data_IF_117113428426
#
_entry.id   IF_117113428426
#
_cell.length_a   1.000
_cell.length_b   1.000
_cell.length_c   1.000
_cell.angle_alpha   90.00
_cell.angle_beta   90.00
_cell.angle_gamma   90.00
#
_symmetry.space_group_name_H-M   'P 1'
#
loop_
_entity.id
_entity.type
_entity.pdbx_description
1 polymer ?
#
# COMPACT_ATOMS: atom_id res chain seq x y z
N UNK A 1 12.76 18.56 19.72
CA UNK A 1 11.87 18.98 20.49
C UNK A 1 10.85 20.10 19.23
N UNK A 2 9.85 19.11 18.86
CA UNK A 2 8.96 20.53 17.86
C UNK A 2 8.00 21.16 18.84
N UNK A 3 8.10 22.31 19.41
CA UNK A 3 7.21 23.46 20.03
C UNK A 3 5.78 23.04 19.50
N UNK A 4 4.82 22.80 20.41
CA UNK A 4 3.28 23.25 20.52
C UNK A 4 2.81 23.64 19.19
N UNK A 5 3.11 24.67 18.73
CA UNK A 5 2.56 25.31 17.32
C UNK A 5 2.73 24.48 16.16
N UNK A 6 3.80 23.18 15.81
CA UNK A 6 3.37 22.65 14.89
C UNK A 6 2.02 21.71 15.36
N UNK A 7 1.22 21.19 16.26
CA UNK A 7 0.13 20.41 16.39
C UNK A 7 -1.24 21.04 15.63
N UNK A 8 -1.24 21.93 14.92
CA UNK A 8 -2.36 22.65 14.35
C UNK A 8 -1.47 22.72 12.37
N UNK A 9 -0.38 22.39 12.05
CA UNK A 9 0.20 22.59 10.91
C UNK A 9 -0.51 20.92 9.96
N UNK A 10 -1.05 21.42 8.82
CA UNK A 10 -1.84 20.23 8.00
C UNK A 10 -1.06 20.21 6.58
N UNK A 11 0.06 20.79 6.18
CA UNK A 11 0.57 20.71 5.16
C UNK A 11 1.31 19.43 5.87
N UNK A 12 2.36 19.20 4.24
CA UNK A 12 3.94 18.00 4.26
C UNK A 12 5.08 18.70 4.27
N UNK A 13 5.66 19.02 5.28
CA UNK A 13 6.73 19.49 5.04
C UNK A 13 8.06 19.09 3.77
N UNK A 14 7.53 17.59 3.31
CA UNK A 14 8.25 16.43 2.45
C UNK A 14 7.73 17.05 0.98
N UNK A 15 6.32 17.80 0.70
CA UNK A 15 5.76 18.08 -0.22
C UNK A 15 5.15 16.62 -0.85
N UNK A 16 4.61 16.35 0.18
CA UNK A 16 3.24 15.10 0.32
C UNK A 16 4.44 14.01 -0.82
N UNK A 17 5.65 13.67 -0.58
CA UNK A 17 6.55 12.47 -0.62
C UNK A 17 5.87 11.56 -0.23
N UNK A 18 5.16 10.40 -1.51
CA UNK A 18 4.26 9.14 -0.62
C UNK A 18 5.60 8.44 -0.43
N UNK A 19 5.43 7.44 1.09
CA UNK A 19 6.29 6.36 1.08
C UNK A 19 5.67 5.37 0.36
N UNK A 20 7.06 4.86 0.02
CA UNK A 20 7.40 4.04 -0.67
C UNK A 20 7.35 1.70 -0.02
N UNK A 21 6.55 1.03 -0.91
CA UNK A 21 7.34 -0.14 -0.57
C UNK A 21 7.49 -1.40 -1.68
N UNK A 22 8.50 -1.51 -2.24
CA UNK A 22 8.87 -2.77 -2.96
C UNK A 22 9.03 -3.73 -2.85
N UNK A 23 8.10 -4.60 -3.64
CA UNK A 23 7.60 -5.88 -3.81
C UNK A 23 8.33 -6.78 -4.76
N UNK A 24 8.99 -7.89 -4.75
CA UNK A 24 9.30 -8.79 -5.48
C UNK A 24 8.60 -9.89 -5.62
N UNK A 25 7.95 -10.42 -6.31
CA UNK A 25 6.86 -11.00 -6.51
C UNK A 25 7.71 -12.60 -7.38
N UNK A 26 8.77 -12.29 -7.90
CA UNK A 26 9.16 -13.76 -8.58
C UNK A 26 10.65 -14.50 -7.88
N UNK A 27 10.76 -13.21 -7.03
CA UNK A 27 12.27 -13.44 -6.44
C UNK A 27 13.44 -13.61 -7.35
N UNK A 28 13.70 -13.07 -8.15
CA UNK A 28 14.39 -13.04 -9.42
C UNK A 28 15.12 -11.16 -9.57
N UNK A 29 16.01 -10.62 -10.18
CA UNK A 29 16.86 -10.24 -9.44
C UNK A 29 16.49 -8.08 -10.33
N UNK A 30 14.90 -8.21 -11.16
CA UNK A 30 15.04 -7.46 -12.07
C UNK A 30 13.43 -6.85 -12.06
N UNK A 31 12.98 -7.38 -11.39
CA UNK A 31 11.87 -6.63 -11.23
C UNK A 31 11.19 -6.27 -9.59
N UNK A 32 10.77 -5.27 -9.14
CA UNK A 32 10.10 -4.87 -7.65
C UNK A 32 8.75 -3.84 -8.14
N UNK A 33 7.68 -4.28 -7.78
CA UNK A 33 6.33 -3.47 -7.52
C UNK A 33 6.26 -2.42 -6.43
N UNK A 34 6.08 -1.20 -6.86
CA UNK A 34 5.51 -0.35 -5.85
C UNK A 34 3.95 -0.39 -5.24
N UNK A 35 4.07 -0.78 -4.23
CA UNK A 35 2.75 -1.59 -3.58
C UNK A 35 2.21 -0.78 -2.35
N UNK A 36 3.11 0.46 -1.70
CA UNK A 36 2.88 0.93 -0.86
C UNK A 36 1.24 1.42 -0.41
N UNK A 37 0.29 1.95 -1.34
CA UNK A 37 -1.15 2.36 -1.16
C UNK A 37 -1.47 1.29 -1.14
N UNK A 38 -1.45 -0.31 -1.97
CA UNK A 38 -2.44 -0.81 -1.58
C UNK A 38 -2.11 -1.64 -0.16
N UNK A 39 -0.90 -1.42 0.65
CA UNK A 39 -0.78 -2.14 1.54
C UNK A 39 -1.05 -1.39 3.02
N UNK A 40 -1.52 0.17 2.54
CA UNK A 40 -2.15 0.93 3.52
C UNK A 40 -0.41 1.43 4.10
N UNK A 41 0.58 1.40 3.51
CA UNK A 41 1.70 2.12 3.98
C UNK A 41 1.71 3.40 3.59
N UNK A 42 1.28 3.69 2.32
CA UNK A 42 1.68 4.80 2.25
C UNK A 42 0.69 6.40 2.56
N UNK A 43 1.25 6.58 3.37
CA UNK A 43 1.25 7.89 4.08
C UNK A 43 1.17 9.10 3.53
N UNK A 44 0.58 10.03 3.33
CA UNK A 44 0.32 11.44 2.64
C UNK A 44 1.27 12.26 4.10
N UNK A 45 1.00 12.32 5.10
CA UNK A 45 1.92 12.77 6.00
C UNK A 45 3.41 12.36 6.02
N UNK A 46 3.87 12.91 6.72
CA UNK A 46 5.49 13.02 6.75
C UNK A 46 6.12 12.06 7.69
N UNK A 47 6.55 11.06 7.77
CA UNK A 47 7.29 9.94 7.62
C UNK A 47 8.80 10.66 8.42
N UNK A 48 8.50 9.93 10.18
CA UNK A 48 9.42 10.27 10.73
C UNK A 48 10.73 9.13 11.56
N UNK A 49 10.29 7.89 11.60
CA UNK A 49 11.25 7.16 11.45
C UNK A 49 10.25 5.47 11.11
N UNK A 50 10.01 4.02 10.77
CA UNK A 50 10.05 3.04 10.40
C UNK A 50 10.99 2.52 11.28
N UNK A 51 10.32 1.48 12.19
CA UNK A 51 10.82 -0.08 12.68
C UNK A 51 10.15 -1.17 12.71
N UNK A 52 11.01 -2.43 11.71
CA UNK A 52 10.59 -3.57 12.16
C UNK A 52 10.39 -3.72 12.87
N UNK A 53 9.40 -4.97 13.55
CA UNK A 53 9.20 -5.67 14.83
C UNK A 53 8.33 -6.62 15.19
N UNK A 54 8.33 -7.37 15.63
CA UNK A 54 7.15 -8.43 15.70
C UNK A 54 6.60 -8.28 17.25
N UNK A 55 5.43 -7.30 17.00
CA UNK A 55 5.28 -6.41 18.06
C UNK A 55 3.98 -7.10 18.84
N UNK A 56 3.44 -8.79 18.13
CA UNK A 56 2.28 -9.47 19.17
C UNK A 56 3.16 -11.14 19.43
N UNK A 57 3.89 -11.26 18.93
CA UNK A 57 5.31 -12.19 19.74
C UNK A 57 4.64 -13.48 18.74
N UNK A 58 3.76 -13.46 17.72
CA UNK A 58 3.45 -14.28 16.53
C UNK A 58 4.31 -14.69 15.58
N UNK A 59 5.53 -13.99 15.43
CA UNK A 59 6.68 -14.53 14.65
C UNK A 59 7.11 -13.73 13.44
N UNK A 60 5.93 -13.37 12.45
CA UNK A 60 5.40 -12.35 11.40
C UNK A 60 6.61 -10.83 12.12
N UNK A 61 7.12 -10.67 11.02
CA UNK A 61 7.53 -8.86 10.93
C UNK A 61 6.66 -7.82 11.10
N UNK A 62 5.93 -6.88 12.32
CA UNK A 62 5.01 -5.78 11.94
C UNK A 62 5.98 -4.68 11.68
N UNK A 63 5.34 -3.65 11.34
CA UNK A 63 6.24 -2.17 10.96
C UNK A 63 5.73 -0.69 11.89
N UNK A 64 6.45 -0.45 13.09
CA UNK A 64 6.06 0.68 13.40
C UNK A 64 6.25 1.95 13.00
N UNK A 65 5.62 2.52 12.07
CA UNK A 65 5.94 3.88 11.85
C UNK A 65 5.53 5.38 12.49
N UNK A 66 6.25 5.79 12.73
CA UNK A 66 6.44 7.03 13.35
C UNK A 66 6.49 8.70 12.19
N UNK A 67 5.17 8.98 12.29
CA UNK A 67 5.02 10.15 11.54
C UNK A 67 4.64 11.74 12.60
N UNK A 68 4.65 12.07 11.89
CA UNK A 68 4.46 14.15 12.34
C UNK A 68 2.64 13.93 12.92
N UNK A 69 2.02 12.94 12.69
CA UNK A 69 0.61 13.31 13.30
C UNK A 69 0.64 11.71 14.56
N UNK A 70 1.68 11.24 14.63
CA UNK A 70 2.37 10.14 15.37
C UNK A 70 2.45 8.92 15.30
N UNK A 71 1.70 7.96 16.17
CA UNK A 71 2.81 6.39 16.03
C UNK A 71 1.67 5.88 15.34
N UNK A 72 1.94 4.95 14.05
CA UNK A 72 1.23 4.12 13.48
C UNK A 72 1.92 2.56 13.43
N UNK A 73 1.18 1.32 13.90
CA UNK A 73 1.00 0.07 13.96
C UNK A 73 0.72 -0.42 13.18
N UNK A 74 1.30 -1.36 12.22
CA UNK A 74 0.72 -1.85 10.80
C UNK A 74 1.49 -3.31 11.14
N UNK A 75 0.40 -4.18 11.30
CA UNK A 75 0.21 -5.65 11.72
C UNK A 75 0.63 -6.42 10.40
N UNK A 76 1.14 -7.19 10.31
CA UNK A 76 1.40 -7.90 9.09
C UNK A 76 0.38 -9.62 9.49
N UNK A 77 -0.58 -9.40 8.13
CA UNK A 77 -1.55 -10.74 8.08
C UNK A 77 -1.02 -11.67 7.26
N UNK A 78 0.19 -11.55 6.71
CA UNK A 78 0.23 -13.16 5.86
C UNK A 78 -0.05 -14.20 6.42
N UNK A 79 0.06 -15.21 5.60
CA UNK A 79 -0.04 -16.45 5.96
C UNK A 79 1.26 -17.20 7.20
N UNK A 80 1.17 -17.36 8.09
CA UNK A 80 1.97 -18.14 9.04
C UNK A 80 3.16 -18.68 8.58
N UNK A 81 4.51 -18.41 8.80
CA UNK A 81 5.88 -19.63 8.19
C UNK A 81 6.94 -19.40 8.83
N UNK A 82 7.14 -20.38 9.22
CA UNK A 82 8.42 -21.05 10.15
C UNK A 82 9.46 -19.47 10.38
N UNK A 83 9.86 -19.52 11.64
CA UNK A 83 10.82 -18.12 11.99
C UNK A 83 11.97 -18.66 13.26
N UNK A 84 12.89 -18.16 13.28
CA UNK A 84 13.91 -18.28 14.28
C UNK A 84 13.84 -16.91 14.90
N UNK A 85 13.83 -16.19 15.74
CA UNK A 85 14.63 -15.18 16.97
C UNK A 85 16.05 -15.56 17.50
N UNK A 86 16.78 -14.68 17.49
CA UNK A 86 18.48 -15.21 18.11
C UNK A 86 18.64 -14.08 19.05
N UNK A 87 18.70 -14.25 20.30
CA UNK A 87 19.21 -13.46 21.08
C UNK A 87 20.35 -13.98 21.58
N UNK A 88 21.36 -12.93 21.69
CA UNK A 88 22.72 -12.81 22.09
C UNK A 88 23.29 -12.25 23.29
N UNK A 89 23.66 -13.40 24.30
CA UNK A 89 24.07 -13.04 25.61
C UNK A 89 25.46 -13.20 26.00
N UNK A 90 26.22 -12.03 26.30
CA UNK A 90 27.67 -11.71 26.24
C UNK A 90 28.01 -11.26 27.90
N UNK A 91 29.40 -11.50 28.00
CA UNK A 91 30.23 -11.37 29.37
C UNK A 91 30.12 -9.43 29.28
N UNK A 92 30.12 -9.15 30.74
CA UNK A 92 30.56 -7.84 31.08
C UNK A 92 30.51 -6.28 30.16
N UNK A 93 30.96 -5.76 29.96
CA UNK A 93 30.93 -4.63 28.86
C UNK A 93 30.11 -5.10 27.71
N UNK A 94 30.28 -6.58 27.09
CA UNK A 94 29.57 -6.55 25.72
C UNK A 94 27.91 -7.21 25.81
N UNK A 95 27.90 -7.05 27.01
CA UNK A 95 26.44 -7.87 27.36
C UNK A 95 25.02 -8.51 26.51
N UNK A 96 24.99 -6.98 25.29
CA UNK A 96 24.60 -7.19 24.28
C UNK A 96 24.97 -7.32 22.83
N UNK A 97 25.94 -7.88 23.02
CA UNK A 97 26.77 -8.67 21.83
C UNK A 97 26.83 -7.79 20.69
N UNK A 98 27.13 -6.12 21.17
CA UNK A 98 26.40 -5.18 19.73
C UNK A 98 27.82 -5.22 18.66
N UNK A 99 27.55 -5.60 16.83
CA UNK A 99 28.17 -5.99 16.31
C UNK A 99 28.46 -7.44 15.63
N UNK A 100 28.06 -8.65 17.11
CA UNK A 100 28.19 -9.99 16.64
C UNK A 100 27.13 -10.13 15.25
N UNK A 101 27.88 -11.20 14.56
CA UNK A 101 27.78 -11.72 13.62
C UNK A 101 26.83 -13.08 13.68
N UNK A 102 25.29 -13.36 12.83
CA UNK A 102 25.06 -14.31 13.04
C UNK A 102 24.56 -15.09 11.61
N UNK A 103 25.32 -16.08 11.22
CA UNK A 103 24.92 -16.86 9.97
C UNK A 103 23.79 -18.03 10.65
N UNK A 104 22.62 -18.04 10.07
CA UNK A 104 21.48 -18.77 10.45
C UNK A 104 21.13 -20.03 8.79
N UNK A 105 21.15 -21.69 8.80
CA UNK A 105 20.50 -22.07 7.95
C UNK A 105 19.66 -23.14 8.04
N UNK A 106 18.96 -22.64 6.77
CA UNK A 106 17.46 -23.58 7.52
C UNK A 106 17.46 -23.96 5.44
N UNK A 107 16.16 -25.09 5.10
CA UNK A 107 15.76 -25.14 4.11
C UNK A 107 16.32 -25.18 2.90
N UNK A 108 18.24 -25.05 3.07
CA UNK A 108 19.22 -25.26 1.77
C UNK A 108 19.68 -23.68 2.22
N UNK A 109 18.65 -22.44 2.96
CA UNK A 109 19.10 -21.00 2.46
C UNK A 109 19.86 -20.56 3.87
N UNK A 110 20.80 -19.59 3.60
CA UNK A 110 21.61 -19.26 4.73
C UNK A 110 21.51 -17.80 4.56
N UNK A 111 21.23 -17.18 5.31
CA UNK A 111 20.79 -15.99 6.07
C UNK A 111 21.67 -15.11 7.13
N UNK A 112 21.64 -14.04 7.05
CA UNK A 112 23.05 -13.38 7.60
C UNK A 112 22.71 -12.15 7.77
N UNK A 113 22.79 -11.82 9.73
CA UNK A 113 22.56 -10.45 9.89
C UNK A 113 23.61 -10.13 11.25
N UNK A 114 23.78 -8.96 11.58
CA UNK A 114 24.08 -8.66 12.81
C UNK A 114 23.70 -7.53 14.06
N UNK A 115 23.68 -8.06 15.34
CA UNK A 115 23.41 -7.33 16.14
C UNK A 115 24.07 -5.68 15.87
N UNK A 116 22.69 -5.21 16.13
CA UNK A 116 22.32 -3.98 15.39
C UNK A 116 21.61 -2.96 16.63
N UNK A 117 22.57 -1.98 17.07
CA UNK A 117 21.30 -0.81 17.92
C UNK A 117 20.04 -0.14 17.03
N UNK A 118 20.40 -0.11 15.91
CA UNK A 118 19.40 1.33 14.85
C UNK A 118 19.41 0.35 13.96
N UNK A 119 18.05 0.45 13.50
CA UNK A 119 17.43 0.50 11.86
C UNK A 119 16.58 1.70 11.51
N UNK A 120 17.10 2.09 10.31
CA UNK A 120 16.34 3.56 9.87
C UNK A 120 16.31 4.50 10.48
N UNK A 121 15.99 5.81 10.10
CA UNK A 121 16.21 6.88 10.49
C UNK A 121 15.80 7.15 12.22
N UNK A 122 16.35 7.58 13.24
CA UNK A 122 16.33 8.29 14.59
C UNK A 122 15.60 7.03 15.16
N UNK A 123 15.22 5.64 15.14
CA UNK A 123 14.71 4.35 15.42
C UNK A 123 16.02 3.61 16.12
N UNK A 124 15.64 2.81 16.78
CA UNK A 124 15.97 1.81 17.93
C UNK A 124 14.64 0.67 17.85
N UNK A 125 16.03 -0.49 17.46
CA UNK A 125 14.99 -1.66 16.95
C UNK A 125 15.39 -2.68 17.95
N UNK A 126 14.84 -3.83 18.45
CA UNK A 126 15.28 -5.03 19.40
C UNK A 126 16.31 -5.62 18.95
N UNK A 127 17.30 -6.07 19.93
CA UNK A 127 18.65 -6.58 19.78
C UNK A 127 18.38 -7.83 19.21
N UNK A 128 17.00 -8.83 19.62
CA UNK A 128 16.62 -10.02 19.21
C UNK A 128 16.89 -9.92 17.14
N UNK A 129 17.68 -10.28 16.73
CA UNK A 129 17.74 -10.57 15.04
C UNK A 129 16.64 -11.68 14.90
N UNK A 130 16.06 -11.76 13.92
CA UNK A 130 14.25 -12.48 13.45
C UNK A 130 15.44 -13.44 12.19
N UNK A 131 15.24 -13.92 12.00
CA UNK A 131 15.67 -14.91 10.83
C UNK A 131 13.92 -15.78 10.34
N UNK A 132 13.18 -15.51 8.66
CA UNK A 132 12.41 -15.91 8.19
C UNK A 132 12.66 -17.51 7.55
N UNK A 133 12.32 -18.71 8.01
CA UNK A 133 12.96 -19.71 7.28
C UNK A 133 11.73 -20.52 6.55
N UNK A 134 10.50 -20.09 6.39
CA UNK A 134 10.01 -20.49 5.13
C UNK A 134 9.27 -21.58 5.59
N UNK A 135 8.89 -22.58 4.97
CA UNK A 135 8.69 -23.86 5.20
C UNK A 135 9.81 -24.84 5.70
N UNK A 136 11.16 -24.17 6.42
CA UNK A 136 12.02 -25.18 6.78
C UNK A 136 11.56 -25.59 8.25
N UNK A 137 11.61 -26.76 8.72
CA UNK A 137 10.64 -26.99 10.30
C UNK A 137 11.96 -27.67 11.18
N UNK A 138 13.37 -27.01 10.86
CA UNK A 138 14.42 -26.89 11.67
C UNK A 138 14.97 -26.22 11.77
N UNK A 139 16.01 -25.52 11.95
CA UNK A 139 17.38 -24.94 11.90
C UNK A 139 18.76 -25.82 11.59
N UNK A 140 19.16 -25.91 10.96
CA UNK A 140 20.18 -26.54 10.26
C UNK A 140 21.30 -26.44 11.15
N UNK A 141 22.17 -25.06 11.08
CA UNK A 141 22.87 -24.36 11.39
C UNK A 141 22.98 -23.31 12.00
N UNK A 142 22.92 -22.69 13.28
CA UNK A 142 23.31 -21.06 13.58
C UNK A 142 24.86 -20.84 14.24
N UNK A 143 25.62 -20.47 13.41
CA UNK A 143 26.88 -19.62 13.44
C UNK A 143 26.60 -18.30 13.89
N UNK A 144 27.64 -18.45 15.03
CA UNK A 144 27.76 -16.74 16.18
C UNK A 144 29.44 -16.36 15.61
N UNK A 145 29.60 -15.43 15.24
CA UNK A 145 30.62 -14.97 15.48
C UNK A 145 30.85 -13.29 16.55
N UNK A 146 31.52 -13.39 17.77
CA UNK A 146 31.41 -12.32 18.82
C UNK A 146 32.35 -11.38 18.36
N UNK A 147 32.12 -10.32 18.92
CA UNK A 147 33.17 -9.02 19.02
C UNK A 147 34.42 -9.42 19.86
N UNK A 148 34.49 -10.28 20.84
CA UNK A 148 35.37 -10.96 21.43
C UNK A 148 36.63 -11.70 20.13
N UNK A 149 36.10 -11.74 19.14
CA UNK A 149 36.78 -12.91 18.40
C UNK A 149 36.54 -14.34 18.42
N UNK A 150 35.73 -14.58 19.71
CA UNK A 150 35.22 -16.30 19.57
C UNK A 150 34.40 -16.41 18.78
N UNK A 151 33.71 -18.11 18.25
CA UNK A 151 33.10 -18.78 17.50
C UNK A 151 32.35 -19.37 17.72
N UNK A 152 30.90 -19.82 18.25
CA UNK A 152 30.58 -20.54 18.21
C UNK A 152 29.59 -21.47 16.96
N UNK A 153 29.17 -22.74 17.19
CA UNK A 153 28.09 -23.38 16.35
C UNK A 153 27.39 -24.53 16.68
N UNK A 154 26.09 -24.06 16.53
CA UNK A 154 25.11 -25.39 17.02
C UNK A 154 24.32 -25.58 15.75
N UNK A 155 23.47 -26.56 16.00
CA UNK A 155 22.90 -27.78 15.03
C UNK A 155 21.64 -28.29 15.56
N UNK A 156 20.72 -28.26 14.28
CA UNK A 156 19.22 -29.36 14.45
C UNK A 156 18.72 -28.15 15.96
N UNK A 157 18.72 -26.88 15.48
CA UNK A 157 17.94 -26.36 16.55
C UNK A 157 15.92 -26.19 15.84
N UNK A 158 15.18 -26.17 17.29
CA UNK A 158 13.52 -25.85 16.95
C UNK A 158 13.55 -24.25 16.25
N UNK A 159 12.80 -24.70 15.09
CA UNK A 159 11.81 -23.01 14.67
C UNK A 159 10.79 -22.59 15.67
N UNK A 160 10.50 -21.67 15.17
CA UNK A 160 9.19 -20.60 15.85
C UNK A 160 9.23 -20.31 17.66
N UNK A 161 10.80 -20.41 18.04
CA UNK A 161 11.57 -20.13 19.25
C UNK A 161 12.17 -18.80 19.28
N UNK A 162 11.75 -17.82 20.36
CA UNK A 162 13.42 -17.63 20.73
C UNK A 162 14.64 -18.27 21.23
N UNK A 163 16.02 -18.54 20.55
CA UNK A 163 17.29 -19.01 20.23
C UNK A 163 18.04 -17.86 21.49
N UNK A 164 18.02 -18.31 23.11
CA UNK A 164 18.80 -17.30 23.76
C UNK A 164 20.46 -18.52 23.96
N UNK A 165 21.44 -17.56 22.64
CA UNK A 165 23.14 -18.31 22.72
C UNK A 165 23.68 -17.06 23.81
N UNK A 166 24.16 -18.05 24.96
CA UNK A 166 25.49 -17.57 26.13
C UNK A 166 26.39 -17.52 25.27
N UNK A 167 27.39 -16.46 25.01
CA UNK A 167 28.76 -17.00 24.74
C UNK A 167 29.72 -17.40 26.03
N UNK A 168 29.35 -16.92 26.84
CA UNK A 168 30.43 -17.82 27.96
C UNK A 168 30.19 -19.28 28.59
N UNK A 169 29.18 -20.06 28.52
CA UNK A 169 28.56 -21.54 28.58
C UNK A 169 28.70 -21.87 27.53
N UNK A 170 28.50 -21.05 26.16
CA UNK A 170 28.57 -21.71 24.95
C UNK A 170 27.14 -22.87 24.74
N UNK A 171 26.10 -22.27 25.60
CA UNK A 171 24.92 -22.94 25.08
C UNK A 171 24.16 -22.03 24.51
N UNK A 172 22.68 -23.25 23.63
CA UNK A 172 21.70 -21.90 23.16
C UNK A 172 20.31 -23.15 24.02
N UNK A 173 19.61 -21.71 24.97
CA UNK A 173 18.03 -21.95 25.25
C UNK A 173 17.40 -21.85 24.00
N UNK A 174 16.07 -23.00 23.85
CA UNK A 174 15.30 -22.57 23.23
C UNK A 174 13.59 -22.25 24.51
N UNK A 175 13.40 -20.80 23.73
CA UNK A 175 12.29 -20.76 24.74
C UNK A 175 11.14 -20.12 23.90
N UNK A 176 9.80 -20.15 24.05
CA UNK A 176 8.95 -19.81 23.21
C UNK A 176 8.82 -18.43 23.82
N UNK A 177 8.10 -17.82 22.24
CA UNK A 177 7.84 -15.94 22.50
C UNK A 177 6.61 -15.79 23.26
N UNK A 178 6.80 -14.80 23.87
CA UNK A 178 5.25 -14.09 24.79
C UNK A 178 4.73 -13.47 23.39
N UNK A 179 3.87 -14.44 23.37
CA UNK A 179 2.49 -14.06 22.22
C UNK A 179 1.52 -12.85 22.91
N UNK A 180 1.13 -12.27 22.35
CA UNK A 180 -0.35 -11.60 22.92
C UNK A 180 -1.30 -12.80 23.56
N UNK A 181 -2.03 -12.21 24.49
CA UNK A 181 -3.09 -13.59 24.96
C UNK A 181 -4.21 -13.07 23.56
N UNK A 182 -4.94 -14.42 23.35
CA UNK A 182 -6.14 -14.18 22.58
C UNK A 182 -6.97 -12.81 22.95
N UNK A 183 -7.53 -12.07 21.82
CA UNK A 183 -8.02 -11.02 22.31
C UNK A 183 -7.50 -9.57 22.82
N UNK A 184 -6.28 -9.89 23.37
CA UNK A 184 -5.32 -8.48 23.34
C UNK A 184 -4.87 -7.59 22.38
N UNK A 185 -5.19 -8.31 21.07
CA UNK A 185 -4.53 -7.61 20.20
C UNK A 185 -5.16 -5.62 19.98
N UNK A 186 -4.66 -4.71 19.83
CA UNK A 186 -5.14 -3.85 19.60
C UNK A 186 -5.76 -3.64 18.03
N UNK A 187 -6.82 -3.98 18.65
CA UNK A 187 -7.82 -3.77 17.08
C UNK A 187 -7.37 -2.61 16.38
N UNK A 188 -7.37 -2.39 15.40
CA UNK A 188 -7.58 -0.58 14.59
C UNK A 188 -7.98 -1.49 12.85
N UNK A 189 -8.83 -2.58 12.79
CA UNK A 189 -9.75 -2.70 11.24
C UNK A 189 -10.65 -3.57 12.43
N UNK A 190 -12.06 -3.06 11.88
CA UNK A 190 -13.16 -4.24 12.97
C UNK A 190 -13.26 -3.35 13.95
N UNK A 191 -13.30 -2.48 14.82
CA UNK A 191 -14.25 -1.65 15.84
C UNK A 191 -15.90 -2.01 14.89
N UNK A 192 -16.13 -2.67 15.77
CA UNK A 192 -17.50 -3.02 14.96
C UNK A 192 -18.21 -1.36 15.04
N UNK A 193 -18.57 -1.49 13.59
CA UNK A 193 -19.17 -0.12 13.45
C UNK A 193 -20.50 0.01 14.44
N UNK A 194 -20.39 1.31 15.33
CA UNK A 194 -21.03 1.45 16.45
C UNK A 194 -22.82 1.66 15.34
N UNK A 195 -23.25 0.99 15.93
CA UNK A 195 -24.75 0.96 15.02
C UNK A 195 -25.34 2.48 15.10
N UNK A 196 -24.57 3.10 14.28
CA UNK A 196 -24.55 5.35 14.39
C UNK A 196 -26.07 4.73 13.53
N UNK A 197 -27.20 5.30 14.09
CA UNK A 197 -28.19 5.61 14.20
C UNK A 197 -28.07 7.12 13.75
N UNK A 198 -28.02 7.22 11.78
CA UNK A 198 -27.59 8.91 11.80
C UNK A 198 -29.19 9.36 11.13
N UNK A 199 -29.68 10.51 11.40
CA UNK A 199 -31.12 11.35 11.13
C UNK A 199 -30.82 11.22 9.47
N UNK A 200 -31.87 10.84 8.67
CA UNK A 200 -31.94 10.75 7.58
C UNK A 200 -32.64 12.05 6.98
N UNK A 201 -31.91 12.69 6.02
CA UNK A 201 -32.57 14.19 5.14
C UNK A 201 -33.68 14.10 5.09
N UNK A 202 -34.26 13.05 4.47
CA UNK A 202 -35.71 13.12 4.61
C UNK A 202 -36.38 12.81 5.65
N UNK A 203 -36.17 12.61 6.63
CA UNK A 203 -36.49 12.55 8.05
C UNK A 203 -36.41 11.19 8.81
N UNK A 204 -36.89 10.44 10.24
CA UNK A 204 -36.82 9.60 10.56
C UNK A 204 -35.21 9.37 10.86
N UNK A 205 -34.85 8.21 11.14
CA UNK A 205 -33.43 7.38 11.74
C UNK A 205 -33.15 5.87 11.60
N UNK A 206 -31.90 6.01 10.80
CA UNK A 206 -31.30 4.44 10.62
C UNK A 206 -30.13 4.24 10.42
N UNK A 207 -29.39 2.81 10.18
CA UNK A 207 -28.37 2.82 10.59
C UNK A 207 -27.34 2.79 9.29
N UNK A 208 -25.77 3.37 9.34
CA UNK A 208 -25.30 3.98 8.39
C UNK A 208 -24.76 2.54 7.50
N UNK A 209 -24.86 1.98 8.88
CA UNK A 209 -23.54 0.39 7.83
C UNK A 209 -24.70 -1.07 8.94
N UNK A 210 -24.49 -2.20 7.75
CA UNK A 210 -24.86 -3.31 8.56
C UNK A 210 -25.58 -3.88 7.57
N UNK A 211 -25.47 -5.63 7.49
CA UNK A 211 -26.30 -6.57 6.84
C UNK A 211 -25.88 -6.88 5.34
N UNK A 212 -25.16 -5.84 4.70
CA UNK A 212 -24.60 -6.37 3.25
C UNK A 212 -23.09 -5.19 3.56
N UNK A 213 -22.08 -5.47 3.07
CA UNK A 213 -21.27 -4.65 2.66
C UNK A 213 -21.36 -3.36 2.31
N UNK A 214 -21.36 -1.80 2.63
CA UNK A 214 -21.84 -0.28 2.83
C UNK A 214 -20.56 0.60 2.81
N UNK A 215 -20.45 1.65 1.89
CA UNK A 215 -19.75 2.38 1.51
C UNK A 215 -20.50 4.11 1.86
N UNK A 216 -20.11 4.52 2.79
CA UNK A 216 -20.38 5.66 3.23
C UNK A 216 -19.42 6.17 3.19
N UNK A 217 -19.98 8.06 2.28
CA UNK A 217 -19.18 9.02 1.86
C UNK A 217 -19.51 10.04 2.49
N UNK A 218 -18.84 10.98 3.09
CA UNK A 218 -18.89 11.98 4.15
C UNK A 218 -18.83 13.28 2.90
N UNK A 219 -19.94 14.09 2.47
CA UNK A 219 -19.66 14.97 2.08
C UNK A 219 -20.27 16.30 2.12
N UNK A 220 -20.09 17.53 1.32
CA UNK A 220 -21.40 18.35 1.04
C UNK A 220 -20.84 19.13 -0.14
N UNK A 221 -21.98 19.78 -0.36
CA UNK A 221 -22.60 20.99 -1.60
C UNK A 221 -20.97 21.88 -2.01
N UNK A 222 -20.38 22.58 -0.86
CA UNK A 222 -19.38 23.49 -1.16
C UNK A 222 -18.19 23.39 -1.25
N UNK A 223 -18.05 21.81 -1.30
CA UNK A 223 -16.64 20.87 -1.22
C UNK A 223 -16.14 20.38 -2.67
N UNK A 224 -15.45 21.19 -3.69
CA UNK A 224 -15.24 20.69 -4.78
C UNK A 224 -14.64 19.47 -5.36
N UNK A 225 -13.72 18.99 -4.17
CA UNK A 225 -13.14 17.30 -4.67
C UNK A 225 -14.15 16.53 -4.27
N UNK A 226 -15.27 16.72 -3.53
CA UNK A 226 -16.41 16.08 -2.82
C UNK A 226 -17.61 15.92 -4.36
N UNK A 227 -17.59 17.01 -5.12
CA UNK A 227 -18.31 17.29 -6.17
C UNK A 227 -17.82 16.31 -7.56
N UNK A 228 -16.55 16.15 -7.46
CA UNK A 228 -15.62 15.30 -8.95
C UNK A 228 -15.85 13.74 -8.45
N UNK A 229 -15.98 13.81 -6.95
CA UNK A 229 -16.09 11.99 -6.73
C UNK A 229 -17.80 11.64 -6.83
N UNK A 230 -18.86 12.34 -6.39
CA UNK A 230 -20.00 12.12 -6.24
C UNK A 230 -20.42 11.25 -7.23
N UNK A 231 -20.20 11.99 -8.95
CA UNK A 231 -20.66 11.07 -9.83
C UNK A 231 -19.84 9.61 -10.06
N UNK A 232 -19.17 9.79 -9.51
CA UNK A 232 -18.23 8.11 -9.34
C UNK A 232 -19.30 6.86 -8.51
N UNK A 233 -19.30 7.90 -7.45
CA UNK A 233 -20.50 6.89 -6.20
C UNK A 233 -21.67 6.66 -6.89
N UNK A 234 -22.40 7.34 -7.72
CA UNK A 234 -23.42 7.09 -7.96
C UNK A 234 -23.88 5.90 -9.44
N UNK A 235 -22.29 5.94 -10.19
CA UNK A 235 -21.75 4.65 -10.75
C UNK A 235 -22.11 3.60 -10.15
N UNK A 236 -20.97 3.71 -9.43
CA UNK A 236 -21.03 2.47 -8.67
C UNK A 236 -22.14 2.01 -7.90
N UNK A 237 -22.68 2.75 -7.29
CA UNK A 237 -24.24 2.55 -6.30
C UNK A 237 -24.81 1.73 -7.57
N UNK A 238 -25.19 2.29 -8.39
CA UNK A 238 -25.86 1.67 -9.42
C UNK A 238 -25.32 -0.17 -9.87
N UNK A 239 -23.83 0.01 -9.99
CA UNK A 239 -22.85 -1.42 -10.53
C UNK A 239 -23.14 -2.29 -9.88
N UNK A 240 -23.36 -1.89 -8.29
CA UNK A 240 -23.27 -2.87 -6.77
C UNK A 240 -24.77 -2.99 -6.75
N UNK A 241 -25.53 -2.42 -7.29
CA UNK A 241 -27.03 -2.81 -6.15
C UNK A 241 -27.47 -4.12 -6.11
N UNK A 242 -28.70 -3.76 -5.01
CA UNK A 242 -28.37 -5.35 -4.53
C UNK A 242 -27.45 -5.69 -3.72
N UNK A 243 -26.08 -5.99 -3.94
CA UNK A 243 -24.81 -6.47 -3.24
C UNK A 243 -24.02 -5.56 -2.44
N UNK A 244 -23.93 -4.52 -2.55
CA UNK A 244 -23.11 -3.10 -1.72
C UNK A 244 -24.15 -1.84 -1.59
N UNK A 245 -24.01 -1.79 -0.04
CA UNK A 245 -25.16 -0.66 0.15
C UNK A 245 -24.11 0.97 0.04
N UNK A 246 -24.94 1.58 0.07
CA UNK A 246 -24.45 3.28 -0.31
C UNK A 246 -24.96 4.02 0.60
N UNK A 247 -24.39 4.96 1.31
CA UNK A 247 -24.65 6.03 2.32
C UNK A 247 -24.37 7.29 2.00
N UNK A 248 -24.68 8.31 1.88
CA UNK A 248 -24.58 9.45 1.72
C UNK A 248 -24.30 10.26 3.04
N UNK A 249 -23.60 10.92 3.73
CA UNK A 249 -23.37 11.57 5.09
C UNK A 249 -23.24 13.09 4.50
N UNK A 250 -24.13 13.82 4.95
CA UNK A 250 -23.77 15.87 4.64
C UNK A 250 -23.16 16.16 5.35
N UNK A 251 -22.04 16.72 6.16
CA UNK A 251 -21.57 17.56 7.11
C UNK A 251 -22.16 19.04 6.65
N UNK A 252 -23.02 19.34 5.24
CA UNK A 252 -23.91 20.78 5.91
C UNK A 252 -25.54 20.74 6.35
N UNK A 253 -25.44 21.31 7.53
CA UNK A 253 -26.43 21.44 8.20
C UNK A 253 -27.44 22.70 8.07
N UNK A 254 -26.71 23.82 8.05
CA UNK A 254 -27.17 25.15 7.84
C UNK A 254 -28.00 25.07 6.71
N UNK A 255 -27.60 24.94 5.32
CA UNK A 255 -28.51 24.90 4.27
C UNK A 255 -28.15 23.54 3.50
N UNK A 256 -29.47 22.79 3.97
CA UNK A 256 -30.42 21.71 3.38
C UNK A 256 -31.08 22.12 2.13
N UNK A 257 -30.91 23.04 1.70
CA UNK A 257 -31.61 23.26 0.31
C UNK A 257 -30.35 23.06 -0.63
N UNK A 258 -29.32 23.50 -0.47
CA UNK A 258 -28.38 23.18 -1.48
C UNK A 258 -27.89 21.45 -1.24
N UNK A 259 -28.25 21.19 -0.31
CA UNK A 259 -27.60 19.79 -0.49
C UNK A 259 -29.03 18.86 -1.10
N UNK A 260 -29.83 18.96 -0.84
CA UNK A 260 -31.26 18.66 -1.77
C UNK A 260 -31.16 19.19 -3.43
N UNK A 261 -30.95 20.51 -3.32
CA UNK A 261 -30.13 20.66 -5.16
C UNK A 261 -29.24 19.75 -5.43
N UNK A 262 -27.81 19.54 -4.79
CA UNK A 262 -27.05 18.95 -5.25
C UNK A 262 -27.70 17.21 -5.55
N UNK A 263 -28.05 16.50 -4.34
CA UNK A 263 -28.61 15.38 -4.63
C UNK A 263 -29.52 14.84 -6.01
N UNK A 264 -30.50 15.98 -6.66
CA UNK A 264 -30.86 16.34 -7.66
C UNK A 264 -30.08 16.25 -8.81
N UNK A 265 -29.18 17.28 -8.39
CA UNK A 265 -28.13 17.53 -9.33
C UNK A 265 -27.27 16.20 -10.26
N UNK A 266 -26.78 15.43 -9.05
CA UNK A 266 -26.01 14.44 -9.05
C UNK A 266 -27.10 13.11 -9.43
N UNK A 267 -28.06 13.21 -9.17
CA UNK A 267 -28.95 12.00 -9.20
C UNK A 267 -28.85 10.99 -8.30
N UNK A 268 -28.60 11.04 -7.25
CA UNK A 268 -27.71 10.47 -6.24
C UNK A 268 -29.16 8.98 -5.89
N UNK A 269 -28.77 7.81 -5.61
CA UNK A 269 -29.84 6.94 -5.83
C UNK A 269 -29.93 6.45 -4.17
N UNK A 270 -28.65 6.62 -3.50
CA UNK A 270 -28.54 6.32 -2.50
C UNK A 270 -29.32 6.75 -0.99
N UNK A 271 -29.30 6.32 -0.20
CA UNK A 271 -30.13 7.33 1.27
C UNK A 271 -28.84 8.38 1.38
N UNK A 272 -29.34 9.40 1.90
CA UNK A 272 -28.62 10.71 2.59
C UNK A 272 -28.96 10.54 4.14
N UNK A 273 -27.99 10.82 5.11
CA UNK A 273 -27.84 10.89 5.98
C UNK A 273 -26.53 12.41 6.55
N UNK A 274 -27.16 12.87 7.76
CA UNK A 274 -26.73 14.36 8.44
C UNK A 274 -25.50 14.09 9.48
N UNK A 275 -24.78 14.15 9.17
CA UNK A 275 -23.59 14.29 10.20
C UNK A 275 -23.86 15.46 11.51
N UNK A 276 -24.61 15.34 12.42
CA UNK A 276 -24.86 15.70 13.60
C UNK A 276 -23.42 15.61 14.34
N UNK A 277 -23.61 16.12 15.47
CA UNK A 277 -22.21 16.01 16.30
C UNK A 277 -21.47 14.88 17.09
N UNK A 278 -22.86 13.58 16.90
CA UNK A 278 -22.35 12.43 17.44
C UNK A 278 -21.90 11.75 16.18
N UNK A 279 -22.40 12.07 15.15
CA UNK A 279 -21.92 11.53 13.68
C UNK A 279 -20.46 11.91 13.69
N UNK A 280 -20.51 12.98 13.76
CA UNK A 280 -18.81 13.47 13.93
C UNK A 280 -17.96 13.18 15.17
N UNK A 281 -18.42 12.69 16.09
CA UNK A 281 -17.28 13.05 17.02
C UNK A 281 -17.27 11.28 16.76
N UNK A 282 -18.48 10.40 16.38
CA UNK A 282 -17.69 8.68 16.08
C UNK A 282 -17.30 8.48 15.17
N UNK A 283 -17.14 9.36 13.95
CA UNK A 283 -16.66 8.89 12.86
C UNK A 283 -14.95 9.81 12.91
N UNK A 284 -14.39 10.75 13.34
CA UNK A 284 -13.15 11.76 13.05
C UNK A 284 -13.23 12.37 14.30
N UNK A 285 -13.63 11.49 15.94
CA UNK A 285 -13.36 12.25 16.69
C UNK A 285 -13.68 13.46 17.48
N UNK A 286 -13.21 14.66 16.59
CA UNK A 286 -13.73 15.93 16.75
C UNK A 286 -13.89 16.81 15.51
N UNK A 287 -14.99 17.77 15.15
CA UNK A 287 -15.16 18.55 14.20
C UNK A 287 -13.75 18.64 13.41
N UNK A 288 -12.96 19.39 13.80
CA UNK A 288 -11.89 19.60 13.20
C UNK A 288 -10.91 18.87 12.60
N UNK A 289 -11.41 17.58 13.13
CA UNK A 289 -10.45 15.77 12.12
C UNK A 289 -11.16 15.72 10.52
N UNK A 290 -12.04 16.35 10.92
CA UNK A 290 -13.17 15.69 9.33
C UNK A 290 -12.27 16.33 7.94
N UNK A 291 -11.94 15.41 7.42
CA UNK A 291 -11.53 15.77 6.20
C UNK A 291 -12.58 15.47 5.11
N UNK A 292 -12.41 16.51 4.04
CA UNK A 292 -13.84 16.47 3.10
C UNK A 292 -12.92 15.77 1.61
N UNK A 293 -13.78 15.30 1.01
CA UNK A 293 -14.80 14.16 0.95
C UNK A 293 -13.69 13.22 2.33
N UNK A 294 -14.85 12.27 2.92
CA UNK A 294 -14.09 10.66 3.38
C UNK A 294 -15.02 9.53 2.82
N UNK A 295 -14.36 8.87 3.25
CA UNK A 295 -15.22 7.74 2.24
C UNK A 295 -15.06 6.54 3.01
N UNK A 296 -15.65 6.25 4.16
CA UNK A 296 -15.49 4.71 4.87
C UNK A 296 -16.48 3.23 4.25
N UNK A 297 -15.23 2.35 4.47
CA UNK A 297 -15.68 1.10 3.47
C UNK A 297 -15.80 -0.41 4.76
N UNK A 298 -17.54 -0.92 5.21
CA UNK A 298 -17.98 -1.35 6.08
C UNK A 298 -17.93 -2.70 4.77
N UNK A 299 -17.92 -4.09 5.83
CA UNK A 299 -18.17 -5.36 5.56
C UNK A 299 -19.43 -5.82 6.03
N UNK A 300 -19.87 -6.74 5.53
CA UNK A 300 -21.40 -7.64 5.70
C UNK A 300 -21.57 -7.54 7.29
N UNK A 301 -20.66 -7.45 7.77
CA UNK A 301 -20.57 -7.24 9.43
C UNK A 301 -20.68 -5.81 10.11
N UNK A 302 -20.71 -4.97 8.97
CA UNK A 302 -20.61 -3.72 10.14
C UNK A 302 -19.23 -3.32 10.74
N UNK A 303 -18.13 -4.18 9.70
CA UNK A 303 -16.54 -3.79 10.62
C UNK A 303 -15.96 -2.82 9.54
N UNK A 304 -15.78 -2.06 9.90
CA UNK A 304 -14.91 -0.95 8.72
C UNK A 304 -13.25 -1.88 8.24
N UNK A 305 -13.75 -2.05 7.29
CA UNK A 305 -12.53 -2.16 6.29
C UNK A 305 -11.43 -1.24 5.58
N UNK A 306 -11.31 0.08 5.50
CA UNK A 306 -10.87 0.95 4.84
C UNK A 306 -11.48 2.38 5.51
N UNK A 307 -10.84 3.45 5.52
CA UNK A 307 -10.92 4.66 5.40
C UNK A 307 -10.08 5.96 3.95
N UNK A 308 -11.01 6.27 3.33
CA UNK A 308 -10.26 7.14 2.53
C UNK A 308 -10.42 8.50 2.76
N UNK A 309 -9.36 9.25 3.50
CA UNK A 309 -9.36 10.34 3.43
C UNK A 309 -9.08 11.32 2.14
N UNK A 310 -9.61 12.17 1.51
CA UNK A 310 -9.91 12.61 0.14
C UNK A 310 -10.50 12.19 -1.02
N UNK A 311 -10.69 12.80 -2.09
CA UNK A 311 -11.33 12.05 -3.00
C UNK A 311 -11.05 10.65 -3.49
N UNK A 312 -12.13 9.35 -3.74
CA UNK A 312 -11.01 8.29 -4.08
C UNK A 312 -12.13 8.61 -5.56
N UNK A 313 -11.42 7.43 -6.36
CA UNK A 313 -11.54 6.98 -7.48
C UNK A 313 -12.78 5.96 -7.72
N UNK A 314 -13.22 5.97 -8.96
CA UNK A 314 -14.30 4.16 -9.20
C UNK A 314 -13.77 3.35 -8.73
N UNK A 315 -11.96 3.42 -9.62
CA UNK A 315 -11.32 1.85 -9.43
C UNK A 315 -11.10 1.47 -8.10
N UNK A 316 -10.55 2.39 -7.16
CA UNK A 316 -10.43 1.97 -6.23
C UNK A 316 -10.94 1.55 -5.19
N UNK A 317 -12.20 2.21 -5.29
CA UNK A 317 -13.83 1.31 -4.50
C UNK A 317 -13.73 0.17 -5.02
N UNK A 318 -14.29 0.16 -6.13
CA UNK A 318 -14.79 -1.24 -6.82
C UNK A 318 -13.83 -2.16 -6.72
N UNK A 319 -12.50 -2.19 -6.66
CA UNK A 319 -11.23 -3.36 -6.28
C UNK A 319 -11.61 -3.36 -4.76
N UNK A 320 -11.60 -2.85 -3.88
CA UNK A 320 -12.49 -3.02 -2.71
C UNK A 320 -13.01 -3.66 -2.69
N UNK A 321 -14.27 -3.41 -3.15
CA UNK A 321 -15.45 -3.73 -3.22
C UNK A 321 -15.81 -5.45 -3.91
N UNK A 322 -14.85 -5.70 -5.04
CA UNK A 322 -14.75 -6.72 -5.59
C UNK A 322 -14.53 -7.36 -4.43
N UNK A 323 -13.33 -7.12 -4.04
CA UNK A 323 -12.31 -8.27 -2.60
C UNK A 323 -13.54 -8.77 -1.62
N UNK A 324 -14.80 -8.30 -2.00
CA UNK A 324 -16.13 -8.74 -0.60
C UNK A 324 -16.63 -9.65 -1.69
N UNK A 325 -16.72 -9.90 -2.76
CA UNK A 325 -16.88 -11.08 -3.79
C UNK A 325 -16.08 -11.73 -3.65
N UNK A 326 -16.04 -13.20 -2.68
CA UNK A 326 -15.28 -14.10 -2.88
C UNK A 326 -15.72 -14.88 -3.70
N UNK A 327 -15.01 -14.44 -5.17
CA UNK A 327 -14.66 -15.36 -6.36
C UNK A 327 -13.75 -14.73 -7.44
N UNK A 328 -13.06 -15.69 -7.99
CA UNK A 328 -11.53 -14.80 -8.88
C UNK A 328 -12.09 -13.55 -9.48
N UNK A 329 -11.59 -12.76 -9.58
CA UNK A 329 -11.41 -11.56 -10.60
C UNK A 329 -11.74 -11.64 -11.90
N UNK A 330 -13.22 -10.76 -12.02
CA UNK A 330 -13.86 -11.67 -13.56
C UNK A 330 -13.32 -10.72 -15.09
N UNK A 331 -13.44 -11.49 -16.18
CA UNK A 331 -12.77 -9.73 -17.12
C UNK A 331 -13.39 -8.83 -17.14
N UNK A 332 -14.36 -8.63 -16.93
CA UNK A 332 -14.97 -7.18 -16.84
C UNK A 332 -14.17 -6.45 -15.55
N UNK A 333 -14.03 -6.51 -14.68
CA UNK A 333 -13.14 -6.19 -13.38
C UNK A 333 -11.79 -5.88 -14.39
N UNK A 334 -11.21 -6.81 -14.93
CA UNK A 334 -9.80 -6.54 -15.48
C UNK A 334 -9.58 -5.56 -16.15
N UNK A 335 -10.91 -5.48 -17.27
CA UNK A 335 -10.58 -4.65 -18.24
C UNK A 335 -11.28 -2.86 -18.21
N UNK A 336 -12.16 -2.89 -16.38
CA UNK A 336 -12.20 -1.57 -15.90
C UNK A 336 -11.09 -1.55 -15.59
N UNK A 337 -10.24 -1.72 -14.55
CA UNK A 337 -8.72 -1.82 -14.20
C UNK A 337 -7.45 -1.18 -14.86
N UNK A 338 -7.65 -1.67 -16.05
CA UNK A 338 -6.58 -1.53 -17.37
C UNK A 338 -6.96 0.03 -18.05
N UNK A 339 -8.68 0.00 -18.23
CA UNK A 339 -8.56 1.91 -18.57
C UNK A 339 -9.05 2.57 -17.26
N UNK A 340 -9.10 2.18 -15.97
CA UNK A 340 -8.98 3.40 -15.24
C UNK A 340 -7.45 4.19 -14.83
N UNK A 341 -6.75 2.86 -14.76
CA UNK A 341 -5.19 3.14 -14.92
C UNK A 341 -4.45 3.82 -15.91
N UNK A 342 -5.22 3.20 -17.35
CA UNK A 342 -5.04 4.15 -17.89
C UNK A 342 -4.88 5.83 -18.46
N UNK A 343 -6.43 5.90 -17.82
CA UNK A 343 -7.01 6.81 -17.41
C UNK A 343 -6.09 8.17 -16.82
N UNK A 344 -5.79 7.57 -15.58
CA UNK A 344 -4.60 7.99 -14.61
C UNK A 344 -3.45 8.38 -14.79
N UNK A 345 -2.91 7.95 -15.90
CA UNK A 345 -1.98 8.01 -16.39
C UNK A 345 -0.43 6.60 -16.00
N UNK A 346 -1.11 6.38 -15.05
CA UNK A 346 -0.35 4.58 -14.69
C UNK A 346 -0.27 3.51 -15.67
N UNK A 347 0.44 3.76 -16.67
CA UNK A 347 0.21 3.15 -18.13
C UNK A 347 0.69 1.88 -17.88
N UNK A 348 1.82 1.17 -17.07
CA UNK A 348 2.49 0.30 -16.40
C UNK A 348 0.89 -0.56 -15.77
N UNK A 349 0.56 -0.47 -15.15
CA UNK A 349 -0.64 -0.79 -14.46
C UNK A 349 -1.87 -1.26 -15.19
N UNK A 350 -1.75 -0.11 -16.01
CA UNK A 350 -2.98 -0.27 -17.11
C UNK A 350 -2.47 -1.65 -18.19
N UNK A 351 -1.49 -1.54 -18.42
CA UNK A 351 -0.62 -2.52 -19.12
C UNK A 351 -0.58 -3.81 -18.72
N UNK A 352 -0.49 -4.17 -16.84
CA UNK A 352 -0.32 -5.21 -16.35
C UNK A 352 -1.95 -5.97 -16.49
N UNK A 353 -3.29 -5.32 -16.22
CA UNK A 353 -4.61 -5.69 -16.35
C UNK A 353 -5.04 -5.65 -17.71
N UNK A 354 -4.10 -5.26 -18.58
CA UNK A 354 -4.73 -5.53 -19.72
C UNK A 354 -3.73 -7.03 -20.15
N UNK A 355 -2.65 -7.38 -19.39
CA UNK A 355 -1.66 -8.69 -19.85
C UNK A 355 -2.53 -9.63 -19.31
N UNK A 356 -3.41 -9.46 -17.74
CA UNK A 356 -3.82 -10.93 -17.05
C UNK A 356 -5.32 -10.89 -18.55
N UNK A 357 -5.66 -9.58 -18.88
CA UNK A 357 -7.13 -9.86 -19.60
C UNK A 357 -6.36 -11.03 -20.93
N UNK A 358 -5.37 -10.32 -21.17
CA UNK A 358 -4.95 -10.93 -22.35
C UNK A 358 -4.40 -12.20 -22.25
N UNK A 359 -4.05 -12.88 -21.47
CA UNK A 359 -3.98 -14.21 -20.89
C UNK A 359 -5.73 -14.96 -21.25
N UNK A 360 -6.55 -14.59 -21.48
CA UNK A 360 -7.48 -15.10 -21.80
C UNK A 360 -7.87 -15.43 -23.12
N UNK A 361 -7.28 -14.67 -24.28
CA UNK A 361 -6.90 -15.12 -25.39
C UNK A 361 -6.22 -14.23 -26.28
N UNK A 362 -5.27 -15.19 -26.98
CA UNK A 362 -3.66 -15.26 -27.21
C UNK A 362 -3.56 -14.27 -28.84
N UNK A 363 -4.71 -14.20 -29.90
CA UNK A 363 -4.61 -13.94 -31.54
C UNK A 363 -4.40 -12.53 -31.27
N UNK A 364 -5.30 -11.44 -30.31
CA UNK A 364 -5.60 -10.17 -30.63
C UNK A 364 -4.56 -8.98 -29.59
N UNK A 365 -3.25 -9.68 -28.92
CA UNK A 365 -2.26 -9.05 -28.32
C UNK A 365 -1.19 -8.76 -29.48
N UNK A 366 -1.07 -9.36 -30.69
CA UNK A 366 0.18 -9.32 -31.23
C UNK A 366 -0.27 -8.15 -32.19
N UNK A 367 -1.57 -8.21 -32.71
CA UNK A 367 -2.45 -6.70 -33.31
C UNK A 367 -1.78 -5.21 -32.62
N UNK A 368 -1.84 -5.52 -31.20
CA UNK A 368 -2.28 -4.43 -30.26
C UNK A 368 -0.17 -4.03 -29.85
N UNK A 369 0.06 -5.32 -29.62
CA UNK A 369 1.70 -5.01 -29.60
C UNK A 369 2.39 -4.36 -31.04
N UNK A 370 2.23 -4.68 -32.30
CA UNK A 370 2.39 -4.04 -33.33
C UNK A 370 2.02 -2.57 -33.33
N UNK A 371 0.56 -2.42 -32.84
CA UNK A 371 0.11 -0.84 -33.36
C UNK A 371 1.20 0.49 -31.88
N UNK A 372 1.27 -0.19 -30.84
CA UNK A 372 2.27 0.11 -29.90
C UNK A 372 4.18 0.71 -30.28
N UNK A 373 4.02 -0.98 -30.84
CA UNK A 373 6.12 -1.01 -31.22
C UNK A 373 5.64 0.67 -32.17
N UNK A 374 4.64 0.63 -33.53
CA UNK A 374 4.45 1.77 -34.36
C UNK A 374 4.49 3.09 -33.67
N UNK A 375 3.73 3.06 -32.40
CA UNK A 375 3.45 4.49 -32.12
C UNK A 375 4.84 5.13 -30.76
N UNK A 376 5.05 3.94 -30.30
CA UNK A 376 6.60 4.44 -30.12
C UNK A 376 7.75 5.42 -30.95
N UNK A 377 7.97 4.35 -32.11
CA UNK A 377 8.57 4.91 -32.91
C UNK A 377 8.33 6.25 -33.67
N UNK A 378 6.87 6.74 -33.41
CA UNK A 378 6.42 7.89 -33.77
C UNK A 378 7.12 8.96 -33.09
N UNK A 379 6.78 8.64 -31.36
CA UNK A 379 7.23 9.62 -30.66
C UNK A 379 8.72 9.75 -30.54
N UNK A 380 9.81 9.09 -30.78
CA UNK A 380 11.26 9.11 -31.19
C UNK A 380 11.25 9.59 -31.87
N UNK A 381 10.70 9.45 -33.03
CA UNK A 381 10.46 10.92 -34.56
C UNK A 381 10.14 11.90 -33.78
N UNK A 382 9.45 12.52 -33.74
CA UNK A 382 9.26 13.49 -33.03
C UNK A 382 10.16 14.35 -31.98
N UNK A 383 10.34 13.44 -30.88
CA UNK A 383 11.68 13.89 -30.14
C UNK A 383 13.10 13.62 -30.71
N UNK A 384 13.20 13.61 -32.20
CA UNK A 384 14.49 13.50 -32.75
C UNK A 384 14.47 14.96 -33.44
N UNK A 385 12.61 15.12 -34.21
CA UNK A 385 12.67 16.64 -34.52
C UNK A 385 12.67 17.78 -33.62
N UNK A 386 12.72 17.41 -32.40
CA UNK A 386 12.61 18.72 -31.35
C UNK A 386 13.86 18.67 -31.12
N UNK A 387 14.78 17.97 -30.93
CA UNK A 387 16.78 18.19 -31.00
C UNK A 387 17.15 18.55 -31.90
N UNK A 388 16.56 18.43 -33.22
CA UNK A 388 17.15 18.98 -34.61
C UNK A 388 17.02 20.44 -34.40
N UNK A 389 15.44 20.61 -34.21
CA UNK A 389 15.03 22.16 -34.43
C UNK A 389 16.00 23.14 -33.04
N UNK A 390 15.95 22.15 -32.03
CA UNK A 390 17.31 22.94 -31.37
C UNK A 390 18.70 22.98 -31.64
N UNK A 391 19.12 22.37 -32.73
CA UNK A 391 20.46 22.21 -32.79
C UNK A 391 21.12 21.12 -32.56
N UNK A 392 20.52 20.37 -31.58
CA UNK A 392 21.36 18.64 -31.47
C UNK A 392 21.28 18.11 -31.85
N UNK A 393 22.66 17.90 -32.79
CA UNK A 393 22.35 16.92 -34.32
C UNK A 393 22.72 15.20 -33.81
N UNK A 394 23.45 15.31 -32.39
CA UNK A 394 23.85 14.21 -31.98
C UNK A 394 22.83 13.32 -31.29
N UNK A 395 21.77 14.09 -30.28
CA UNK A 395 20.38 13.87 -29.99
C UNK A 395 19.59 13.33 -31.14
N UNK A 396 19.25 14.13 -32.21
CA UNK A 396 18.46 13.70 -32.89
C UNK A 396 18.64 12.32 -33.62
N UNK A 397 20.16 12.59 -33.87
CA UNK A 397 20.50 11.14 -34.71
C UNK A 397 20.33 9.91 -33.84
N UNK A 398 20.68 9.74 -32.34
CA UNK A 398 20.36 8.95 -31.66
C UNK A 398 18.93 8.57 -31.28
N UNK A 399 18.18 9.79 -31.10
CA UNK A 399 16.68 9.57 -30.95
C UNK A 399 15.63 8.28 -32.47
N UNK A 400 16.46 9.30 -33.64
CA UNK A 400 16.23 8.06 -35.17
C UNK A 400 16.57 6.62 -35.09
N UNK A 401 17.79 6.98 -34.03
CA UNK A 401 18.06 5.16 -34.74
C UNK A 401 17.58 4.61 -33.05
N UNK A 402 16.95 5.01 -32.14
CA UNK A 402 15.75 4.08 -31.22
C UNK A 402 14.48 4.30 -31.77
N UNK A 403 13.88 4.99 -32.85
CA UNK A 403 13.10 4.72 -33.45
C UNK A 403 13.31 3.90 -34.71
N UNK A 404 14.09 3.75 -35.27
CA UNK A 404 14.31 2.38 -36.31
C UNK A 404 14.63 1.39 -35.94
N UNK A 405 15.08 0.97 -34.72
CA UNK A 405 14.83 -0.18 -33.40
C UNK A 405 13.99 -0.91 -33.06
N UNK A 406 13.17 0.59 -33.17
CA UNK A 406 11.46 0.00 -32.38
C UNK A 406 10.43 -0.74 -34.35
N UNK A 407 10.48 0.59 -35.02
CA UNK A 407 10.58 -0.03 -36.24
C UNK A 407 10.95 -0.05 -37.18
N UNK A 408 12.06 -1.07 -37.68
CA UNK A 408 12.76 -1.14 -38.79
C UNK A 408 12.44 -0.67 -40.29
N UNK A 409 10.89 -0.58 -39.82
CA UNK A 409 10.26 -0.59 -41.54
C UNK A 409 10.10 0.91 -41.96
N UNK A 410 10.76 2.11 -40.75
CA UNK A 410 9.72 2.99 -40.68
C UNK A 410 10.51 4.27 -41.80
N UNK A 411 10.25 4.16 -43.15
CA UNK A 411 10.50 5.56 -44.17
C UNK A 411 11.28 6.64 -43.74
N UNK A 412 10.18 6.87 -42.81
CA UNK A 412 10.32 8.65 -42.51
C UNK A 412 11.24 8.61 -41.87
N UNK A 413 11.65 7.55 -40.41
CA UNK A 413 12.89 8.03 -39.42
C UNK A 413 14.37 8.32 -40.24
N UNK A 414 13.89 6.64 -41.13
CA UNK A 414 15.22 6.85 -42.02
C UNK A 414 16.00 7.86 -43.10
N UNK A 415 14.78 8.02 -43.82
CA UNK A 415 15.21 9.46 -44.50
C UNK A 415 15.25 10.42 -43.84
N UNK A 416 15.19 10.65 -42.65
CA UNK A 416 15.14 12.05 -41.80
C UNK A 416 16.73 11.86 -41.24
N UNK A 417 17.10 10.96 -40.47
CA UNK A 417 18.32 10.67 -40.05
C UNK A 417 19.58 10.68 -41.15
N UNK A 418 19.12 9.91 -42.41
CA UNK A 418 20.15 10.23 -43.16
C UNK A 418 20.61 11.84 -43.67
N UNK A 419 19.53 12.74 -43.94
CA UNK A 419 19.76 13.77 -43.50
C UNK A 419 20.79 14.93 -42.94
N UNK A 420 20.41 14.19 -41.35
CA UNK A 420 21.39 14.68 -40.94
C UNK A 420 22.58 14.57 -40.81
N UNK A 421 23.30 13.80 -41.81
CA UNK A 421 24.59 13.48 -42.51
C UNK A 421 24.93 14.10 -43.82
N UNK A 422 23.93 15.06 -44.35
CA UNK A 422 24.27 15.72 -45.89
C UNK A 422 24.66 17.16 -45.72
N UNK A 423 25.15 17.43 -44.22
CA UNK A 423 25.51 19.05 -43.43
C UNK A 423 27.15 19.25 -43.58
#
# INVERSE_FOLDING_TARGET
MIEEQARGFRGSFSGYERDRLFYNPDGGDDRFLQLAYVFGLDDDHDGRAAAPVDIDGDGDLDLALLTLRGLKLLENTSAPRHFARVRLAAGGSAAHALGAEVVLRAGGVARRDFVKLTEGFRAQVPLDLHFGLGDATAVDTLEVRWPSGETGVWRDLPVDRLLIVDEAAGTVEAEPLRRWSDGSRPTMTGAPSPAVVARALDGGRGPLAGGRPTVVNFWAPWCPPCNVELPELVDLAGRYDGEVDFAGVSVELEDLDSVRESIERFEIPYPQFLADDAVMERFFGSEDEAALPATFVFDQHGRLRRLFRGAVTQAELDLLLASFRDEAVSEDTLRMLAETYRRAGDYARAAEFYGQLGALEPTRLDQIGQAWQRQRALDWIAKARAHRALGEVADARESYDRALQMEPGNRTARREREALGAR
#
